data_IF_946680722293
#
_entry.id   IF_946680722293
#
_cell.length_a   1.000
_cell.length_b   1.000
_cell.length_c   1.000
_cell.angle_alpha   90.00
_cell.angle_beta   90.00
_cell.angle_gamma   90.00
#
_symmetry.space_group_name_H-M   'P 1'
#
loop_
_entity.id
_entity.type
_entity.pdbx_description
1 polymer ?
#
# COMPACT_ATOMS: atom_id res chain seq x y z
N UNK A 1 14.63 -2.04 24.48
CA UNK A 1 13.24 -2.04 24.32
C UNK A 1 13.53 -1.07 22.72
N UNK A 2 13.23 -1.95 21.46
CA UNK A 2 13.21 -1.57 20.34
C UNK A 2 12.06 -0.48 20.23
N UNK A 3 12.24 0.45 18.98
CA UNK A 3 10.97 1.38 18.74
C UNK A 3 10.46 0.77 17.75
N UNK A 4 9.02 0.79 17.85
CA UNK A 4 8.46 0.24 16.63
C UNK A 4 7.50 1.15 15.94
N UNK A 5 7.32 1.30 15.00
CA UNK A 5 6.11 1.82 14.65
C UNK A 5 4.69 0.79 14.69
N UNK A 6 4.03 1.60 15.20
CA UNK A 6 2.50 1.31 15.83
C UNK A 6 1.15 1.13 14.95
N UNK A 7 0.67 2.43 14.53
CA UNK A 7 0.03 2.75 13.70
C UNK A 7 0.32 4.04 13.45
N UNK A 8 -0.20 4.72 11.74
CA UNK A 8 -0.49 5.71 11.35
C UNK A 8 -1.89 6.14 11.04
N UNK A 9 -1.92 7.30 10.51
CA UNK A 9 -3.24 7.45 9.35
C UNK A 9 -3.17 7.79 8.43
N UNK A 10 -4.29 7.21 7.54
CA UNK A 10 -4.24 7.63 5.87
C UNK A 10 -5.56 8.34 6.09
N UNK A 11 -5.92 9.82 5.52
CA UNK A 11 -6.67 10.23 5.03
C UNK A 11 -7.26 10.29 3.39
N UNK A 12 -8.51 10.15 3.75
CA UNK A 12 -9.39 9.38 2.42
C UNK A 12 -10.84 10.01 2.49
N UNK A 13 -11.06 10.33 1.05
CA UNK A 13 -12.57 10.87 0.97
C UNK A 13 -13.60 9.40 1.29
N UNK A 14 -13.21 8.64 0.98
CA UNK A 14 -14.14 7.29 1.57
C UNK A 14 -13.67 6.60 2.37
N UNK A 15 -12.76 6.35 3.91
CA UNK A 15 -11.91 6.01 4.18
C UNK A 15 -12.64 4.58 4.14
N UNK A 16 -13.79 3.96 4.29
CA UNK A 16 -14.30 2.56 4.41
C UNK A 16 -14.02 2.07 2.85
N UNK A 17 -14.03 2.51 1.80
CA UNK A 17 -13.63 2.18 0.19
C UNK A 17 -12.49 1.95 0.49
N UNK A 18 -11.41 3.24 0.77
CA UNK A 18 -10.19 3.29 0.48
C UNK A 18 -9.41 1.84 1.74
N UNK A 19 -9.79 1.82 2.86
CA UNK A 19 -9.35 0.65 3.46
C UNK A 19 -9.57 -0.53 2.83
N UNK A 20 -10.86 -1.53 2.48
CA UNK A 20 -11.26 -2.38 1.74
C UNK A 20 -10.48 -2.58 0.51
N UNK A 21 -10.28 -1.53 -0.37
CA UNK A 21 -8.90 -1.49 -1.59
C UNK A 21 -7.99 -2.02 -1.31
N UNK A 22 -6.91 -1.22 -0.09
CA UNK A 22 -5.84 -1.73 0.21
C UNK A 22 -6.31 -3.43 0.74
N UNK A 23 -7.16 -3.50 1.59
CA UNK A 23 -6.59 -4.91 2.75
C UNK A 23 -7.21 -5.90 1.39
N UNK A 24 -8.00 -5.92 0.11
CA UNK A 24 -8.42 -6.85 -1.02
C UNK A 24 -6.85 -7.08 -1.44
N UNK A 25 -6.70 -6.01 -1.81
CA UNK A 25 -5.07 -5.81 -3.23
C UNK A 25 -4.35 -6.91 -2.10
N UNK A 26 -4.05 -6.37 -0.78
CA UNK A 26 -2.71 -6.75 0.30
C UNK A 26 -2.96 -8.59 0.43
N UNK A 27 -4.52 -8.67 0.32
CA UNK A 27 -5.00 -10.35 0.66
C UNK A 27 -4.91 -9.88 2.24
N UNK A 28 -4.91 -9.12 2.78
CA UNK A 28 -5.61 -8.89 4.04
C UNK A 28 -6.75 -9.10 4.71
N UNK A 29 -7.22 -9.65 5.92
CA UNK A 29 -8.54 -9.35 6.19
C UNK A 29 -9.22 -8.16 6.03
N UNK A 30 -10.79 -8.12 5.81
CA UNK A 30 -11.53 -7.13 6.25
C UNK A 30 -10.62 -6.04 7.08
N UNK A 31 -11.08 -4.77 6.89
CA UNK A 31 -10.59 -3.93 7.69
C UNK A 31 -11.68 -4.02 9.25
N UNK A 32 -11.10 -3.35 10.22
CA UNK A 32 -11.71 -3.43 11.67
C UNK A 32 -12.31 -1.89 11.44
N UNK A 33 -12.72 -1.98 12.85
CA UNK A 33 -13.17 -0.59 13.53
C UNK A 33 -12.57 0.02 14.18
N UNK A 34 -12.01 1.39 14.40
CA UNK A 34 -12.07 1.78 15.77
C UNK A 34 -12.05 3.23 15.95
N UNK A 35 -13.30 3.68 16.35
CA UNK A 35 -13.90 4.48 16.44
C UNK A 35 -14.52 5.20 14.98
N UNK A 36 -13.83 6.28 14.60
CA UNK A 36 -13.78 7.12 13.32
C UNK A 36 -13.41 5.88 12.14
N UNK A 37 -12.31 5.29 12.57
CA UNK A 37 -11.36 4.31 11.71
C UNK A 37 -11.57 3.29 11.03
N UNK A 38 -11.61 3.07 10.00
CA UNK A 38 -11.59 1.95 9.58
C UNK A 38 -9.66 1.81 9.09
N UNK A 39 -9.49 0.49 9.98
CA UNK A 39 -7.91 0.02 9.82
C UNK A 39 -7.67 -1.63 9.61
N UNK A 40 -6.60 -1.08 8.72
CA UNK A 40 -6.20 -2.25 7.60
C UNK A 40 -4.86 -2.79 8.47
N UNK A 41 -4.87 -3.99 8.83
CA UNK A 41 -3.82 -4.22 10.16
C UNK A 41 -2.84 -5.34 9.26
N UNK A 42 -1.49 -5.10 9.43
CA UNK A 42 -0.12 -5.61 8.82
C UNK A 42 -0.30 -6.69 9.17
N UNK A 43 1.02 -7.32 8.98
CA UNK A 43 1.85 -8.42 9.63
C UNK A 43 2.97 -7.94 10.66
N UNK A 44 3.25 -7.44 10.67
CA UNK A 44 4.37 -6.57 11.22
C UNK A 44 3.82 -6.00 12.52
N UNK A 45 2.50 -6.40 12.84
CA UNK A 45 1.60 -5.48 14.17
C UNK A 45 1.69 -3.80 14.11
N UNK A 46 1.56 -3.31 12.76
CA UNK A 46 1.50 -2.26 12.45
C UNK A 46 -0.06 -2.29 11.77
N UNK A 47 -1.10 -1.12 12.12
CA UNK A 47 -2.10 -0.66 10.92
C UNK A 47 -2.05 0.50 10.53
N UNK A 48 -2.68 0.72 9.74
CA UNK A 48 -2.96 2.04 8.55
C UNK A 48 -4.17 2.10 8.94
N UNK A 49 -4.50 3.53 9.87
CA UNK A 49 -6.11 3.72 10.11
C UNK A 49 -6.84 4.49 9.40
N UNK A 50 -7.77 3.69 8.75
CA UNK A 50 -8.19 5.21 7.47
C UNK A 50 -9.14 6.16 8.53
N UNK A 51 -9.17 7.38 8.07
CA UNK A 51 -9.84 8.67 8.29
C UNK A 51 -10.66 9.27 7.13
N UNK A 52 -12.07 9.31 7.37
CA UNK A 52 -12.76 9.77 6.21
C UNK A 52 -12.26 11.95 6.33
N UNK A 53 -12.48 12.54 5.32
CA UNK A 53 -11.77 13.72 5.47
C UNK A 53 -12.43 14.68 4.61
N UNK A 54 -12.99 15.78 4.47
CA UNK A 54 -13.10 17.09 3.74
C UNK A 54 -12.50 18.28 3.07
N UNK A 55 -11.08 17.93 4.16
CA UNK A 55 -10.14 18.31 3.55
C UNK A 55 -9.84 18.28 2.49
N UNK A 56 -8.38 19.43 1.89
CA UNK A 56 -7.58 18.54 1.09
C UNK A 56 -7.14 17.56 1.31
N UNK A 57 -6.63 16.87 0.11
CA UNK A 57 -5.74 15.61 0.76
C UNK A 57 -4.30 15.93 0.39
N UNK A 58 -3.33 15.74 1.48
CA UNK A 58 -1.53 15.23 1.32
C UNK A 58 -1.08 13.78 0.88
N UNK A 59 -1.11 13.93 -0.26
CA UNK A 59 -0.78 12.70 -0.80
C UNK A 59 0.52 12.47 -0.48
N UNK A 60 0.57 10.79 0.23
CA UNK A 60 1.08 10.20 0.61
C UNK A 60 1.86 9.38 -0.06
N UNK A 61 2.83 8.18 0.78
CA UNK A 61 3.76 7.13 0.00
C UNK A 61 3.51 6.36 1.30
N UNK A 62 3.09 4.82 0.92
CA UNK A 62 3.20 4.02 1.67
C UNK A 62 3.42 2.66 0.73
N UNK A 63 5.17 2.31 1.62
CA UNK A 63 5.65 1.12 1.03
C UNK A 63 5.62 -0.48 1.99
N UNK A 64 5.46 -1.22 1.30
CA UNK A 64 5.10 -2.63 1.80
C UNK A 64 6.04 -3.68 0.82
N UNK A 65 7.20 -4.35 2.07
CA UNK A 65 7.92 -5.37 2.21
C UNK A 65 7.34 -6.41 1.99
N UNK A 66 7.36 -7.46 1.18
CA UNK A 66 6.37 -8.44 0.78
C UNK A 66 7.51 -9.60 0.43
N UNK A 67 7.18 -11.07 0.67
CA UNK A 67 7.63 -11.80 -0.01
C UNK A 67 7.63 -11.92 -1.85
N UNK A 68 8.57 -12.85 -2.05
CA UNK A 68 8.72 -13.00 -3.57
C UNK A 68 7.09 -13.43 -3.96
N UNK A 69 6.61 -14.43 -3.22
CA UNK A 69 5.39 -15.09 -3.53
C UNK A 69 4.28 -14.18 -3.38
N UNK A 70 4.58 -13.05 -2.25
CA UNK A 70 3.29 -12.44 -1.97
C UNK A 70 3.41 -11.22 -3.44
N UNK A 71 4.45 -11.19 -3.78
CA UNK A 71 4.54 -9.84 -4.86
C UNK A 71 3.99 -10.64 -5.99
N UNK A 72 3.86 -11.90 -6.18
CA UNK A 72 3.32 -12.77 -7.65
C UNK A 72 1.94 -12.40 -7.09
N UNK A 73 1.12 -12.79 -5.78
CA UNK A 73 -0.03 -12.83 -5.75
C UNK A 73 -0.67 -11.16 -5.87
N UNK A 74 -0.01 -10.35 -4.94
CA UNK A 74 -0.29 -8.82 -5.27
C UNK A 74 -0.20 -8.31 -6.49
N UNK A 75 0.40 -8.67 -7.07
CA UNK A 75 0.93 -8.28 -8.84
C UNK A 75 -0.02 -8.46 -9.57
N UNK A 76 -0.56 -9.76 -9.24
CA UNK A 76 -1.58 -10.40 -9.88
C UNK A 76 -3.22 -10.04 -9.76
N UNK A 77 -3.39 -9.32 -8.24
CA UNK A 77 -4.27 -8.79 -8.46
C UNK A 77 -4.64 -7.65 -8.99
N UNK A 78 -3.18 -6.64 -9.40
CA UNK A 78 -3.26 -5.44 -9.70
C UNK A 78 -3.44 -5.61 -11.25
N UNK A 79 -2.95 -6.30 -11.69
CA UNK A 79 -3.02 -6.60 -13.08
C UNK A 79 -4.35 -6.98 -13.49
N UNK A 80 -5.02 -8.18 -12.81
CA UNK A 80 -6.33 -8.47 -13.41
C UNK A 80 -7.43 -7.65 -12.99
N UNK A 81 -7.62 -6.68 -12.38
CA UNK A 81 -8.64 -5.11 -11.97
C UNK A 81 -7.69 -4.01 -12.62
N UNK A 82 -6.85 -4.44 -13.84
CA UNK A 82 -6.72 -3.44 -14.59
C UNK A 82 -6.15 -2.11 -14.32
N UNK A 83 -5.75 -2.07 -12.98
CA UNK A 83 -5.30 -1.06 -12.03
C UNK A 83 -3.99 -0.49 -12.99
N UNK A 84 -3.64 0.55 -13.34
CA UNK A 84 -2.47 1.46 -13.83
C UNK A 84 -1.44 1.16 -12.74
N UNK A 85 -0.04 0.84 -13.17
CA UNK A 85 1.18 0.43 -12.12
C UNK A 85 1.98 0.86 -12.94
N UNK A 86 3.23 0.86 -12.28
CA UNK A 86 4.34 1.71 -12.68
C UNK A 86 5.91 1.36 -11.69
N UNK A 87 6.85 1.46 -12.34
CA UNK A 87 8.15 1.00 -11.67
C UNK A 87 8.84 2.18 -11.08
N UNK A 88 8.44 3.08 -11.36
CA UNK A 88 8.93 4.66 -10.91
C UNK A 88 7.56 5.37 -10.10
N UNK A 89 8.08 5.97 -9.08
CA UNK A 89 7.17 6.43 -8.30
C UNK A 89 6.37 8.06 -9.52
N UNK A 90 7.72 8.65 -9.97
CA UNK A 90 7.14 9.41 -11.14
C UNK A 90 6.42 9.58 -12.09
N UNK A 91 5.75 8.08 -12.36
CA UNK A 91 5.02 7.73 -13.22
C UNK A 91 5.75 7.66 -14.73
N UNK A 92 6.51 7.81 -15.01
CA UNK A 92 7.76 7.35 -16.33
C UNK A 92 7.63 6.11 -16.61
N UNK A 93 7.47 4.88 -16.14
CA UNK A 93 7.99 3.71 -16.70
C UNK A 93 6.55 3.03 -16.81
N UNK A 94 5.36 3.72 -17.15
CA UNK A 94 3.98 2.96 -17.10
C UNK A 94 3.87 1.10 -17.52
N UNK A 95 3.69 0.55 -17.16
CA UNK A 95 3.08 -1.11 -17.36
C UNK A 95 4.35 -1.93 -17.39
N UNK A 96 5.24 -1.66 -15.94
CA UNK A 96 6.40 -1.92 -15.94
C UNK A 96 7.01 -2.30 -14.24
N UNK A 97 7.63 -3.43 -14.38
CA UNK A 97 7.97 -3.27 -12.78
C UNK A 97 9.73 -3.04 -12.44
N UNK A 98 10.42 -2.75 -11.19
CA UNK A 98 11.64 -2.52 -11.01
C UNK A 98 12.42 -3.52 -10.56
N UNK A 99 13.46 -4.12 -10.41
CA UNK A 99 14.70 -4.83 -9.77
C UNK A 99 15.27 -4.20 -9.19
N UNK A 100 15.05 -3.11 -8.13
CA UNK A 100 15.99 -2.61 -7.62
C UNK A 100 16.51 -3.35 -6.10
N UNK A 101 17.82 -3.27 -5.74
CA UNK A 101 18.36 -4.28 -5.04
C UNK A 101 18.04 -5.56 -5.00
N UNK A 102 18.30 -5.62 -6.31
CA UNK A 102 18.04 -7.64 -6.28
C UNK A 102 16.97 -8.19 -6.32
N UNK A 103 15.53 -7.10 -5.96
CA UNK A 103 14.19 -7.83 -5.90
C UNK A 103 13.48 -7.06 -6.84
N UNK A 104 12.68 -6.98 -6.46
CA UNK A 104 11.17 -6.58 -7.77
C UNK A 104 10.58 -5.14 -6.62
N UNK A 105 10.16 -4.72 -7.26
CA UNK A 105 8.93 -3.34 -7.29
C UNK A 105 8.22 -3.03 -7.92
N UNK A 106 7.53 -2.47 -7.41
CA UNK A 106 5.92 -2.06 -8.35
C UNK A 106 4.95 -0.86 -7.86
N UNK A 107 4.89 0.31 -8.12
CA UNK A 107 4.07 1.15 -7.57
C UNK A 107 2.34 1.21 -8.19
N UNK A 108 1.77 1.77 -7.67
CA UNK A 108 0.19 2.31 -7.75
C UNK A 108 -0.13 2.94 -7.05
N UNK A 109 -1.60 3.46 -7.61
CA UNK A 109 -1.73 4.68 -6.42
C UNK A 109 -3.34 3.65 -6.09
N UNK A 110 -3.97 4.24 -5.17
CA UNK A 110 -5.02 4.22 -4.22
C UNK A 110 -6.30 5.07 -4.66
N UNK A 111 -7.15 4.89 -4.54
CA UNK A 111 -8.82 5.71 -4.41
C UNK A 111 -8.48 7.19 -4.48
N UNK A 112 -7.46 7.86 -3.82
CA UNK A 112 -7.33 9.22 -3.44
C UNK A 112 -6.25 9.73 -4.32
N UNK A 113 -5.21 8.94 -4.56
CA UNK A 113 -3.67 8.93 -5.30
C UNK A 113 -2.90 9.03 -4.74
N UNK A 114 -2.83 8.05 -3.09
CA UNK A 114 -1.77 8.06 -2.60
C UNK A 114 -0.55 7.09 -3.18
N UNK A 115 0.19 7.42 -3.45
CA UNK A 115 1.15 6.37 -3.69
C UNK A 115 1.64 5.02 -3.12
N UNK A 116 1.37 3.62 -3.06
CA UNK A 116 1.48 2.76 -2.58
C UNK A 116 2.71 1.91 -3.56
N UNK A 117 3.33 1.03 -2.56
CA UNK A 117 4.46 0.58 -3.49
C UNK A 117 4.82 -0.82 -2.96
N UNK A 118 5.26 -1.69 -3.82
CA UNK A 118 5.31 -3.48 -3.09
C UNK A 118 6.84 -3.55 -3.19
N UNK A 119 7.69 -3.64 -2.39
CA UNK A 119 8.77 -4.75 -2.26
C UNK A 119 9.23 -5.38 -1.89
N UNK A 120 10.16 -6.07 -2.79
CA UNK A 120 10.66 -7.88 -2.39
C UNK A 120 11.69 -7.44 -1.52
N UNK A 121 13.00 -6.25 -1.22
CA UNK A 121 13.84 -6.18 -0.56
C UNK A 121 13.73 -4.60 -0.36
N UNK A 122 14.01 -4.78 0.76
CA UNK A 122 14.50 -3.25 1.17
C UNK A 122 15.63 -2.58 1.01
N UNK A 123 15.36 -1.38 0.85
CA UNK A 123 16.03 -0.28 0.23
C UNK A 123 17.56 -0.64 1.29
N UNK A 124 18.81 0.15 0.07
CA UNK A 124 20.02 -0.66 0.39
C UNK A 124 20.29 -2.02 0.42
N UNK A 125 19.60 -2.96 0.35
CA UNK A 125 19.97 -4.54 0.12
C UNK A 125 20.11 -4.97 1.49
N UNK A 126 19.31 -4.13 2.64
CA UNK A 126 19.50 -4.42 3.80
C UNK A 126 19.06 -5.61 3.93
#
# INVERSE_FOLDING_TARGET
MPIELNHTIVHARDAQASAAFLADLLGRPAPGRFGPFHTVQLDNRVTLDFVQTDADLVIEHYAFLVSEEEFDQIFGRIQARGLPFWADPAHRQPGRINHHDGGRGVYWNDPDGHYHEIITRPYGGG
#
